data_IF_147998379954
#
_entry.id   IF_147998379954
#
_cell.length_a   1.000
_cell.length_b   1.000
_cell.length_c   1.000
_cell.angle_alpha   90.00
_cell.angle_beta   90.00
_cell.angle_gamma   90.00
#
_symmetry.space_group_name_H-M   'P 1'
#
loop_
_entity.id
_entity.type
_entity.pdbx_description
1 polymer ?
#
# COMPACT_ATOMS: atom_id res chain seq x y z
N UNK A 1 29.30 1.37 7.91
CA UNK A 1 30.99 1.64 6.71
C UNK A 1 31.00 0.43 5.76
N UNK A 2 30.68 -0.77 6.74
CA UNK A 2 31.50 -2.02 5.90
C UNK A 2 31.00 -2.13 4.46
N UNK A 3 29.48 -2.03 4.07
CA UNK A 3 29.02 -2.09 2.84
C UNK A 3 29.23 -0.55 2.11
N UNK A 4 29.09 0.59 2.13
CA UNK A 4 29.01 2.04 1.48
C UNK A 4 30.49 2.62 2.13
N UNK A 5 31.22 2.03 2.58
CA UNK A 5 32.44 2.85 3.06
C UNK A 5 32.98 3.87 3.73
N UNK A 6 31.32 4.65 3.72
CA UNK A 6 30.92 5.58 4.77
C UNK A 6 29.63 5.96 5.53
N UNK A 7 29.76 6.77 6.27
CA UNK A 7 28.50 6.73 7.22
C UNK A 7 27.23 7.91 6.97
N UNK A 8 27.53 8.36 5.90
CA UNK A 8 26.67 9.14 4.64
C UNK A 8 26.18 8.82 3.28
N UNK A 9 25.25 8.37 2.96
CA UNK A 9 24.53 8.26 2.16
C UNK A 9 23.40 9.56 1.46
N UNK A 10 23.66 9.69 0.19
CA UNK A 10 22.76 10.46 -0.59
C UNK A 10 21.73 9.16 -1.51
N UNK A 11 20.49 10.32 -1.17
CA UNK A 11 18.86 9.80 -1.40
C UNK A 11 18.02 10.57 -2.27
N UNK A 12 18.01 11.12 -3.79
CA UNK A 12 17.92 11.83 -4.39
C UNK A 12 19.08 13.26 -4.15
N UNK A 13 18.02 14.01 -3.51
CA UNK A 13 18.97 15.49 -3.29
C UNK A 13 19.72 15.52 -1.74
N UNK A 14 19.01 14.70 -0.65
CA UNK A 14 19.06 14.59 0.82
C UNK A 14 20.48 13.82 1.12
N UNK A 15 21.41 14.42 1.68
CA UNK A 15 22.42 13.48 2.80
C UNK A 15 21.56 13.06 3.55
N UNK A 16 22.38 11.98 3.96
CA UNK A 16 21.59 11.05 4.93
C UNK A 16 23.11 10.76 5.97
N UNK A 17 22.90 11.30 7.25
CA UNK A 17 23.74 10.82 7.94
C UNK A 17 23.60 9.92 9.07
N UNK A 18 24.29 8.59 9.00
CA UNK A 18 24.39 7.84 10.27
C UNK A 18 25.40 7.90 11.17
N UNK A 19 25.94 9.17 11.52
CA UNK A 19 26.76 9.13 12.69
C UNK A 19 25.95 9.19 13.79
N UNK A 20 26.06 8.38 14.77
CA UNK A 20 25.15 8.53 16.10
C UNK A 20 25.92 9.57 17.20
N UNK A 21 25.43 9.46 18.35
CA UNK A 21 24.28 9.08 18.55
C UNK A 21 23.08 10.16 17.17
N UNK A 22 21.63 9.26 17.35
CA UNK A 22 20.55 9.30 16.52
C UNK A 22 20.01 10.42 17.75
N UNK A 23 18.97 11.32 16.95
CA UNK A 23 18.29 12.29 17.86
C UNK A 23 16.84 11.29 18.15
N UNK A 24 16.42 11.68 20.16
CA UNK A 24 15.50 10.57 19.95
C UNK A 24 14.28 11.95 20.71
N UNK A 25 13.43 11.44 20.59
CA UNK A 25 12.42 12.10 20.63
C UNK A 25 10.81 11.89 20.82
N UNK A 26 9.90 12.01 22.09
CA UNK A 26 9.03 11.38 22.32
C UNK A 26 7.73 11.77 21.11
N UNK A 27 6.41 11.24 20.60
CA UNK A 27 5.54 11.73 20.13
C UNK A 27 5.05 13.00 20.08
N UNK A 28 4.67 12.59 21.33
CA UNK A 28 3.94 14.29 21.63
C UNK A 28 5.20 15.81 22.15
N UNK A 29 6.04 15.51 21.86
CA UNK A 29 6.96 16.63 21.34
C UNK A 29 7.56 16.78 20.31
N UNK A 30 7.33 15.72 19.43
CA UNK A 30 7.84 15.54 18.01
C UNK A 30 6.78 16.39 17.44
N UNK A 31 5.12 16.08 17.70
CA UNK A 31 4.18 16.87 17.30
C UNK A 31 3.78 18.49 17.54
N UNK A 32 4.65 18.74 19.25
CA UNK A 32 4.77 20.06 19.52
C UNK A 32 5.87 20.69 18.89
N UNK A 33 7.04 20.15 18.65
CA UNK A 33 8.14 20.79 17.93
C UNK A 33 7.47 21.09 16.37
N UNK A 34 6.59 20.55 15.70
CA UNK A 34 6.04 20.78 14.17
C UNK A 34 5.18 21.51 13.85
N UNK A 35 4.25 21.08 14.65
CA UNK A 35 2.47 22.01 14.60
C UNK A 35 2.61 23.33 15.89
N UNK A 36 3.22 23.38 17.00
CA UNK A 36 3.56 24.48 17.91
C UNK A 36 2.58 24.29 19.14
N UNK A 37 1.51 23.26 19.15
CA UNK A 37 0.25 22.63 19.97
C UNK A 37 1.17 21.49 20.75
N UNK A 38 0.66 21.73 22.42
CA UNK A 38 1.14 20.69 23.25
C UNK A 38 -0.17 19.90 23.13
N UNK A 39 -0.17 19.09 22.93
CA UNK A 39 -1.76 18.14 22.99
C UNK A 39 -1.39 16.97 24.13
N UNK A 40 -0.12 17.22 25.04
CA UNK A 40 -0.08 16.71 26.18
C UNK A 40 -1.56 17.15 27.12
N UNK A 41 -2.31 15.61 27.94
CA UNK A 41 -3.36 15.26 28.51
C UNK A 41 -4.66 15.99 27.72
N UNK A 42 -4.75 15.84 26.67
CA UNK A 42 -6.09 16.48 25.76
C UNK A 42 -6.32 15.16 25.62
N UNK A 43 -8.01 15.12 25.19
CA UNK A 43 -8.90 14.17 25.12
C UNK A 43 -9.52 14.02 23.93
N UNK A 44 -10.55 13.03 23.54
CA UNK A 44 -10.38 12.96 21.81
C UNK A 44 -10.89 14.60 21.42
N UNK A 45 -11.89 15.08 22.07
CA UNK A 45 -12.75 16.09 21.36
C UNK A 45 -12.09 17.08 20.95
N UNK A 46 -11.03 17.47 21.91
CA UNK A 46 -9.92 18.82 21.86
C UNK A 46 -8.98 18.15 20.76
N UNK A 47 -8.15 16.87 20.80
CA UNK A 47 -7.70 16.78 19.65
C UNK A 47 -8.19 16.65 17.93
N UNK A 48 -9.56 16.27 18.52
CA UNK A 48 -10.38 16.75 17.08
C UNK A 48 -10.52 17.93 16.48
N UNK A 49 -10.21 19.10 17.61
CA UNK A 49 -10.39 20.37 17.29
C UNK A 49 -9.29 20.71 17.02
N UNK A 50 -7.96 19.95 17.17
CA UNK A 50 -6.78 20.28 16.48
C UNK A 50 -6.77 19.45 15.32
N UNK A 51 -7.57 18.79 14.83
CA UNK A 51 -7.12 18.08 13.50
C UNK A 51 -7.92 19.32 12.69
N UNK A 52 -9.01 19.77 13.02
CA UNK A 52 -9.47 20.44 12.51
C UNK A 52 -8.96 22.16 12.03
N UNK A 53 -8.26 22.22 13.24
CA UNK A 53 -7.23 23.83 13.28
C UNK A 53 -6.19 22.86 11.84
N UNK A 54 -5.75 22.35 12.15
CA UNK A 54 -4.64 21.73 11.35
C UNK A 54 -4.98 21.61 9.86
N UNK A 55 -6.34 21.43 9.43
CA UNK A 55 -6.95 20.59 8.24
C UNK A 55 -6.66 19.31 8.25
N UNK A 56 -6.59 18.32 8.92
CA UNK A 56 -6.51 16.96 9.09
C UNK A 56 -7.78 16.70 9.31
N UNK A 57 -8.09 15.68 8.12
CA UNK A 57 -9.62 14.80 7.83
C UNK A 57 -9.20 13.70 8.54
N UNK A 58 -9.81 13.37 9.44
CA UNK A 58 -9.89 12.18 10.12
C UNK A 58 -11.34 12.19 10.47
N UNK A 59 -11.80 10.82 10.76
CA UNK A 59 -13.31 9.44 11.11
C UNK A 59 -14.17 10.29 12.26
N UNK A 60 -15.11 9.72 12.17
CA UNK A 60 -15.90 10.48 13.26
C UNK A 60 -15.59 10.10 14.31
N UNK A 61 -15.47 9.14 13.95
CA UNK A 61 -15.26 7.65 15.14
C UNK A 61 -13.98 7.41 15.53
N UNK A 62 -12.64 8.72 15.46
CA UNK A 62 -11.45 8.37 15.25
C UNK A 62 -11.69 8.30 16.81
N UNK A 63 -10.43 7.27 17.99
CA UNK A 63 -10.24 7.68 19.18
C UNK A 63 -8.94 8.61 19.33
N UNK A 64 -8.74 8.84 20.66
CA UNK A 64 -7.87 9.54 20.46
C UNK A 64 -6.33 9.27 20.10
N UNK A 65 -6.01 7.90 20.30
CA UNK A 65 -4.63 7.60 20.04
C UNK A 65 -4.77 7.86 18.04
N UNK A 66 -5.68 7.29 17.40
CA UNK A 66 -5.78 7.19 16.16
C UNK A 66 -5.55 8.95 16.01
N UNK A 67 -6.19 9.51 16.69
CA UNK A 67 -6.21 11.17 16.24
C UNK A 67 -4.87 11.99 16.20
N UNK A 68 -4.08 11.33 17.11
CA UNK A 68 -2.21 11.54 17.60
C UNK A 68 -1.41 11.25 16.25
N UNK A 69 -2.12 10.07 16.13
CA UNK A 69 -1.31 9.39 14.42
C UNK A 69 -1.21 10.04 13.65
N UNK A 70 -2.83 10.65 13.33
CA UNK A 70 -3.15 11.43 11.85
C UNK A 70 -2.61 12.93 12.05
N UNK A 71 -1.96 13.45 13.06
CA UNK A 71 -1.70 14.64 13.64
C UNK A 71 0.33 14.05 13.31
N UNK A 72 0.73 13.17 13.50
CA UNK A 72 1.92 13.02 13.78
C UNK A 72 2.18 12.66 11.78
N UNK A 73 1.76 11.85 11.33
CA UNK A 73 2.00 11.23 9.99
C UNK A 73 1.87 12.58 9.15
N UNK A 74 0.32 13.42 9.27
CA UNK A 74 0.24 14.74 8.19
C UNK A 74 1.44 16.12 8.23
N UNK A 75 2.20 15.92 9.94
CA UNK A 75 2.36 17.24 10.15
C UNK A 75 4.04 17.06 10.75
N UNK A 76 4.62 15.75 11.37
CA UNK A 76 5.84 15.62 11.68
C UNK A 76 6.44 14.63 10.67
N UNK A 77 5.75 13.41 10.53
CA UNK A 77 6.59 12.47 10.01
C UNK A 77 7.47 12.93 8.62
N UNK A 78 6.87 13.31 7.12
CA UNK A 78 8.13 13.94 6.44
C UNK A 78 8.94 14.65 6.51
N UNK A 79 8.58 15.02 8.02
CA UNK A 79 10.06 16.56 7.98
C UNK A 79 11.11 15.52 8.69
N UNK A 80 10.79 14.01 9.82
CA UNK A 80 12.40 13.37 9.90
C UNK A 80 13.62 12.87 8.97
N UNK A 81 13.80 13.73 8.15
CA UNK A 81 15.17 12.92 6.94
C UNK A 81 16.19 12.40 8.11
N UNK A 82 16.87 12.72 8.75
CA UNK A 82 17.91 12.59 9.63
C UNK A 82 17.34 11.38 10.60
N UNK A 83 18.24 10.14 10.77
CA UNK A 83 17.75 9.24 11.83
C UNK A 83 17.61 9.72 12.92
N UNK A 84 15.99 9.66 13.17
CA UNK A 84 15.59 10.05 14.72
C UNK A 84 14.70 8.75 14.93
N UNK A 85 15.03 8.74 16.30
CA UNK A 85 14.04 7.68 17.39
C UNK A 85 12.67 8.45 17.83
N UNK A 86 11.48 8.02 17.17
CA UNK A 86 10.12 8.71 17.85
C UNK A 86 10.07 7.52 19.07
N UNK A 87 9.83 8.30 19.96
CA UNK A 87 9.39 7.00 21.43
C UNK A 87 8.05 7.28 22.36
N UNK A 88 7.91 6.75 22.96
CA UNK A 88 6.16 6.76 23.94
C UNK A 88 5.15 7.15 23.11
N UNK A 89 4.83 6.20 22.60
CA UNK A 89 3.52 5.86 21.36
C UNK A 89 2.60 5.93 22.79
N UNK A 90 1.21 6.16 22.13
CA UNK A 90 0.07 6.24 22.70
C UNK A 90 -0.17 4.57 22.95
N UNK A 91 -0.62 4.27 23.99
CA UNK A 91 -1.35 3.07 24.36
C UNK A 91 -2.38 2.10 23.62
N UNK A 92 -3.29 3.50 23.52
CA UNK A 92 -4.33 2.93 22.29
C UNK A 92 -3.91 2.31 20.68
N UNK A 93 -2.86 2.52 20.32
CA UNK A 93 -2.26 2.76 19.25
C UNK A 93 -1.61 1.35 19.40
N UNK A 94 -1.08 0.53 20.31
CA UNK A 94 0.27 -0.31 20.52
C UNK A 94 -0.85 -1.09 21.14
N UNK A 95 -1.66 -2.06 20.70
CA UNK A 95 -2.15 -3.23 21.19
C UNK A 95 -1.58 -4.40 21.49
N UNK A 96 0.24 -4.47 21.16
CA UNK A 96 0.90 -5.83 21.64
C UNK A 96 1.98 -4.98 22.13
N UNK A 97 2.40 -3.91 22.92
CA UNK A 97 3.13 -3.11 23.55
C UNK A 97 3.36 -2.99 24.90
N UNK A 98 4.41 -3.49 25.51
CA UNK A 98 3.82 -3.46 26.70
C UNK A 98 4.16 -1.39 27.43
N UNK A 99 2.91 -1.60 28.48
CA UNK A 99 3.01 0.23 28.95
C UNK A 99 4.11 0.57 29.68
N UNK A 100 4.12 1.54 29.67
CA UNK A 100 5.39 2.45 29.68
C UNK A 100 5.64 2.17 30.82
N UNK A 101 6.61 2.48 31.77
CA UNK A 101 6.60 2.42 33.01
C UNK A 101 6.65 3.20 34.33
N UNK A 102 6.34 4.79 33.75
CA UNK A 102 6.86 5.65 34.42
C UNK A 102 5.09 6.48 34.12
N UNK A 103 4.68 5.66 33.04
CA UNK A 103 3.16 6.51 32.23
C UNK A 103 2.76 5.19 32.03
N UNK A 104 1.39 4.81 32.19
CA UNK A 104 0.11 3.65 31.84
C UNK A 104 -0.31 3.95 30.30
N UNK A 105 -0.32 5.33 30.71
CA UNK A 105 -1.46 5.74 28.82
C UNK A 105 -0.18 5.50 27.29
N UNK A 106 1.10 5.19 27.93
CA UNK A 106 2.19 5.38 26.49
C UNK A 106 2.75 3.84 27.11
N UNK A 107 3.39 3.73 25.82
CA UNK A 107 4.31 2.12 25.54
C UNK A 107 5.50 2.35 25.65
N UNK A 108 6.72 1.01 25.63
CA UNK A 108 7.46 1.23 25.68
C UNK A 108 7.95 0.86 24.08
N UNK A 109 7.49 2.08 23.30
CA UNK A 109 7.97 1.91 21.38
C UNK A 109 8.29 2.89 21.18
N UNK A 110 9.66 2.47 20.10
CA UNK A 110 9.81 3.63 19.15
C UNK A 110 9.75 3.32 18.28
N UNK A 111 9.80 3.88 17.15
CA UNK A 111 10.09 3.92 15.70
C UNK A 111 11.24 4.49 15.31
N UNK A 112 12.31 4.18 14.25
CA UNK A 112 13.18 4.95 14.01
C UNK A 112 13.04 5.77 12.40
N UNK A 113 12.92 6.79 12.31
CA UNK A 113 12.38 7.42 11.53
C UNK A 113 13.54 7.66 10.73
N UNK A 114 13.60 7.72 8.97
CA UNK A 114 15.01 8.03 8.34
C UNK A 114 14.42 8.42 6.89
N UNK A 115 14.79 9.55 6.25
CA UNK A 115 14.15 10.20 4.97
C UNK A 115 12.91 10.16 5.17
N UNK A 116 12.33 10.92 5.84
CA UNK A 116 10.60 11.15 6.54
C UNK A 116 9.63 9.81 6.48
N UNK A 117 10.35 8.29 6.59
CA UNK A 117 9.65 7.21 6.39
C UNK A 117 9.71 6.53 7.86
N UNK A 118 9.63 5.40 8.64
CA UNK A 118 9.63 4.94 9.33
C UNK A 118 10.68 3.33 8.80
N UNK A 119 11.39 3.30 9.65
CA UNK A 119 12.49 2.51 8.80
C UNK A 119 12.54 1.12 9.30
N UNK A 120 12.68 1.60 11.09
CA UNK A 120 12.05 -0.25 12.26
C UNK A 120 11.47 0.50 13.28
N UNK A 121 10.69 -0.54 13.75
CA UNK A 121 9.53 -0.43 14.45
C UNK A 121 9.75 -1.72 15.48
N UNK A 122 10.20 -0.57 17.43
CA UNK A 122 10.24 -2.02 18.14
C UNK A 122 9.76 -1.68 19.29
N UNK A 123 9.77 -2.67 20.22
CA UNK A 123 8.79 -2.55 21.71
C UNK A 123 9.25 -3.37 22.53
N UNK A 124 9.02 -3.25 23.82
CA UNK A 124 9.06 -4.16 25.10
C UNK A 124 7.42 -4.96 24.97
N UNK A 125 7.41 -6.41 24.54
CA UNK A 125 6.47 -7.02 24.26
C UNK A 125 5.91 -7.24 25.81
N UNK A 126 4.59 -6.90 24.81
CA UNK A 126 3.51 -7.03 26.21
C UNK A 126 3.19 -8.73 26.51
N UNK A 127 3.67 -9.16 27.78
CA UNK A 127 3.82 -10.73 28.14
C UNK A 127 2.77 -11.31 29.31
N UNK A 128 1.83 -9.69 29.64
CA UNK A 128 0.30 -9.89 30.74
C UNK A 128 -0.68 -10.50 30.07
N UNK A 129 -0.87 -11.93 29.89
CA UNK A 129 -1.90 -12.05 29.12
C UNK A 129 -3.60 -11.87 29.98
N UNK A 130 -3.40 -11.10 31.02
CA UNK A 130 -4.58 -10.17 31.18
C UNK A 130 -4.68 -8.77 30.44
N UNK A 131 -3.79 -8.05 30.96
CA UNK A 131 -3.86 -6.96 29.78
C UNK A 131 -3.60 -6.99 28.86
N UNK A 132 -3.14 -7.85 27.59
CA UNK A 132 -3.43 -8.54 26.31
C UNK A 132 -5.01 -8.80 26.14
N UNK A 133 -5.91 -9.00 27.14
CA UNK A 133 -7.20 -9.54 26.50
C UNK A 133 -7.46 -8.01 26.65
N UNK A 134 -7.25 -7.42 27.41
CA UNK A 134 -7.82 -5.78 27.79
C UNK A 134 -8.04 -4.83 26.32
N UNK A 135 -6.47 -5.40 25.98
CA UNK A 135 -6.01 -4.76 24.45
C UNK A 135 -7.15 -5.21 23.58
N UNK A 136 -7.03 -6.49 23.20
CA UNK A 136 -8.09 -6.88 22.28
C UNK A 136 -9.33 -6.04 22.37
N UNK A 137 -9.98 -6.10 23.59
CA UNK A 137 -11.28 -5.76 23.84
C UNK A 137 -11.48 -4.33 23.42
N UNK A 138 -10.46 -3.44 23.87
CA UNK A 138 -10.62 -2.14 23.40
C UNK A 138 -10.70 -1.82 21.68
N UNK A 139 -9.48 -2.74 21.08
CA UNK A 139 -9.57 -2.58 19.83
C UNK A 139 -11.05 -3.45 19.22
N UNK A 140 -11.51 -4.66 19.44
CA UNK A 140 -12.76 -4.96 18.89
C UNK A 140 -14.32 -3.72 19.37
N UNK A 141 -14.18 -3.35 20.25
CA UNK A 141 -14.94 -1.97 20.31
C UNK A 141 -14.48 -1.11 19.44
N UNK A 142 -13.32 -0.58 19.07
CA UNK A 142 -12.92 0.06 17.71
C UNK A 142 -13.31 -0.47 16.46
N UNK A 143 -13.56 -1.57 16.33
CA UNK A 143 -14.31 -2.13 15.02
C UNK A 143 -15.24 -2.00 14.89
N UNK A 144 -16.15 -2.18 16.34
CA UNK A 144 -17.70 -2.20 15.82
C UNK A 144 -17.83 -0.66 15.40
N UNK A 145 -17.26 0.29 16.05
CA UNK A 145 -17.35 1.53 15.77
C UNK A 145 -16.82 1.77 14.21
N UNK A 146 -15.99 1.16 13.56
CA UNK A 146 -16.12 1.14 12.25
C UNK A 146 -14.55 1.45 11.67
N UNK A 147 -13.38 0.72 12.63
CA UNK A 147 -12.00 1.03 12.50
C UNK A 147 -12.21 -0.34 11.64
N UNK A 148 -11.40 -0.39 10.17
CA UNK A 148 -11.35 -1.37 9.52
C UNK A 148 -10.05 -1.97 9.63
N UNK A 149 -8.83 -1.20 10.49
CA UNK A 149 -7.84 -1.88 11.21
C UNK A 149 -7.81 -2.52 12.11
N UNK A 150 -8.63 -2.00 13.06
CA UNK A 150 -8.76 -2.79 14.33
C UNK A 150 -8.72 -4.41 14.11
N UNK A 151 -7.74 -4.57 15.56
CA UNK A 151 -7.64 -5.87 15.60
C UNK A 151 -7.97 -7.16 15.92
N UNK A 152 -8.70 -8.64 15.53
CA UNK A 152 -9.50 -9.78 16.16
C UNK A 152 -8.94 -9.97 17.40
N UNK A 153 -9.85 -10.54 18.07
CA UNK A 153 -9.25 -11.12 19.33
C UNK A 153 -9.16 -12.77 19.11
N UNK A 154 -7.42 -12.62 19.03
CA UNK A 154 -6.93 -13.99 18.90
C UNK A 154 -6.48 -14.45 20.70
N UNK A 155 -7.40 -15.73 20.94
CA UNK A 155 -7.32 -16.45 22.12
C UNK A 155 -6.42 -17.48 22.08
N UNK A 156 -5.96 -17.48 21.20
CA UNK A 156 -4.77 -18.87 21.05
C UNK A 156 -3.12 -18.00 21.56
N UNK A 157 -3.24 -16.89 20.77
CA UNK A 157 -2.01 -16.21 21.21
C UNK A 157 -1.93 -15.82 22.94
N UNK A 158 -3.58 -14.88 23.25
CA UNK A 158 -3.43 -14.94 24.74
C UNK A 158 -3.05 -16.28 25.51
N UNK A 159 -3.55 -17.68 25.43
CA UNK A 159 -3.22 -18.82 25.68
C UNK A 159 -1.71 -19.24 25.63
N UNK A 160 -0.80 -18.47 25.11
CA UNK A 160 0.40 -18.71 24.34
C UNK A 160 1.12 -17.84 25.63
N UNK A 161 0.45 -16.96 26.04
CA UNK A 161 1.12 -15.87 26.81
C UNK A 161 1.05 -16.72 28.48
N UNK A 162 -0.27 -17.24 28.57
CA UNK A 162 -0.06 -17.60 29.77
C UNK A 162 0.63 -18.99 30.35
N UNK A 163 1.39 -19.32 29.07
CA UNK A 163 2.52 -20.64 29.30
C UNK A 163 3.85 -19.62 30.03
N UNK A 164 3.59 -18.30 30.13
CA UNK A 164 4.79 -17.70 30.68
C UNK A 164 5.73 -17.28 29.45
N UNK A 165 5.58 -15.65 29.18
CA UNK A 165 6.56 -14.79 28.66
C UNK A 165 7.71 -14.49 28.61
N UNK A 166 8.80 -14.87 28.77
CA UNK A 166 10.05 -13.61 29.76
C UNK A 166 10.06 -12.40 29.31
N UNK A 167 10.37 -11.23 30.05
CA UNK A 167 10.86 -10.13 29.48
C UNK A 167 11.57 -9.72 28.23
N UNK A 168 11.00 -9.48 26.82
CA UNK A 168 11.25 -9.96 25.54
C UNK A 168 11.12 -8.46 25.30
N UNK A 169 11.86 -7.67 24.35
CA UNK A 169 11.82 -7.08 23.16
C UNK A 169 11.89 -7.47 21.53
N UNK A 170 10.65 -7.10 20.98
CA UNK A 170 11.21 -7.60 19.37
C UNK A 170 11.30 -6.17 18.44
N UNK A 171 11.95 -6.46 17.17
CA UNK A 171 12.16 -5.44 16.36
C UNK A 171 11.76 -5.54 14.96
N UNK A 172 10.77 -4.95 14.27
CA UNK A 172 10.80 -4.81 12.69
C UNK A 172 11.44 -4.15 12.50
N UNK A 173 12.40 -4.88 10.81
CA UNK A 173 13.05 -3.55 10.23
C UNK A 173 12.19 -4.16 8.60
N UNK A 174 12.06 -2.79 8.18
CA UNK A 174 11.75 -2.72 6.77
C UNK A 174 13.02 -2.92 5.73
N UNK A 175 13.12 -4.48 5.46
CA UNK A 175 14.50 -4.84 4.77
C UNK A 175 14.51 -3.65 3.34
N UNK A 176 13.36 -4.03 2.46
CA UNK A 176 13.11 -3.05 1.26
C UNK A 176 13.67 -1.46 1.66
N UNK A 177 13.13 -1.12 2.26
CA UNK A 177 13.19 0.36 3.24
C UNK A 177 14.74 0.26 3.22
N UNK A 178 15.37 -0.04 3.90
CA UNK A 178 17.15 -0.32 4.30
C UNK A 178 17.82 -0.52 3.14
N UNK A 179 17.61 -1.13 2.20
CA UNK A 179 18.20 -1.74 0.51
C UNK A 179 17.82 -0.25 -0.24
N UNK A 180 16.97 0.33 0.05
CA UNK A 180 16.77 1.60 -1.01
C UNK A 180 17.57 2.60 -0.50
N UNK A 181 17.44 2.83 1.34
CA UNK A 181 18.93 3.93 1.82
C UNK A 181 20.22 3.39 1.39
N UNK A 182 20.20 1.93 1.16
CA UNK A 182 21.53 1.95 1.21
C UNK A 182 22.02 2.12 -0.22
N UNK A 183 21.62 1.68 -0.92
CA UNK A 183 21.81 1.88 -2.44
C UNK A 183 21.35 3.22 -3.13
N UNK A 184 20.94 4.12 -2.25
CA UNK A 184 20.11 5.72 -2.80
C UNK A 184 19.32 5.80 -3.57
N UNK A 185 18.45 4.50 -3.86
CA UNK A 185 17.01 4.43 -4.38
C UNK A 185 15.80 5.21 -3.98
N UNK A 186 14.89 5.87 -4.36
CA UNK A 186 14.38 6.29 -4.30
C UNK A 186 12.66 5.51 -3.97
N UNK A 187 12.80 4.51 -4.93
CA UNK A 187 10.97 3.58 -5.31
C UNK A 187 11.36 2.45 -4.63
N UNK A 188 10.76 1.78 -4.24
CA UNK A 188 10.88 0.19 -3.44
C UNK A 188 10.97 -0.72 -5.22
N UNK A 189 10.35 -0.10 -6.16
CA UNK A 189 10.59 -1.16 -7.71
C UNK A 189 12.03 -1.21 -7.53
N UNK A 190 12.45 -0.29 -7.56
CA UNK A 190 14.44 -0.59 -8.00
C UNK A 190 15.11 -1.50 -6.95
N UNK A 191 14.31 -1.95 -5.86
CA UNK A 191 14.67 -2.95 -5.06
C UNK A 191 14.47 -4.31 -4.94
N UNK A 192 13.09 -4.33 -5.68
CA UNK A 192 12.12 -5.52 -5.35
C UNK A 192 12.94 -6.36 -6.68
N UNK A 193 13.38 -7.66 -6.56
CA UNK A 193 13.58 -8.41 -7.62
C UNK A 193 12.20 -8.80 -8.79
N UNK A 194 11.49 -8.88 -8.13
CA UNK A 194 9.77 -8.86 -9.07
C UNK A 194 8.51 -8.37 -8.34
N UNK A 195 9.06 -6.90 -8.52
CA UNK A 195 7.91 -5.78 -8.03
C UNK A 195 6.35 -6.36 -8.98
N UNK A 196 5.06 -6.02 -8.51
CA UNK A 196 4.04 -6.22 -9.20
C UNK A 196 3.82 -4.65 -9.61
N UNK A 197 3.56 -5.02 -11.52
CA UNK A 197 3.41 -4.57 -12.27
C UNK A 197 1.77 -3.97 -12.18
N UNK A 198 1.61 -2.77 -12.65
CA UNK A 198 0.42 -2.29 -13.24
C UNK A 198 -0.29 -3.30 -14.53
N UNK A 199 -1.15 -4.09 -14.30
CA UNK A 199 -1.59 -4.71 -15.35
C UNK A 199 -1.87 -3.65 -16.86
N UNK A 200 -0.69 -4.18 -17.89
CA UNK A 200 -1.07 -3.43 -19.08
C UNK A 200 -2.51 -3.85 -19.59
N UNK A 201 -2.97 -1.80 -19.45
CA UNK A 201 -4.41 -1.87 -20.02
C UNK A 201 -4.62 -2.47 -20.92
N UNK A 202 -5.67 -3.70 -21.03
CA UNK A 202 -6.30 -4.19 -22.33
C UNK A 202 -6.87 -3.14 -23.24
N UNK A 203 -6.02 -3.40 -24.26
CA UNK A 203 -6.25 -1.95 -25.52
C UNK A 203 -7.62 -2.52 -25.71
N UNK A 204 -7.92 -1.20 -25.56
CA UNK A 204 -9.52 -0.57 -25.62
C UNK A 204 -10.17 -1.62 -26.89
N UNK A 205 -11.04 -2.54 -26.74
CA UNK A 205 -11.48 -3.09 -27.57
C UNK A 205 -12.42 -2.41 -28.17
N UNK A 206 -12.57 -2.17 -29.82
CA UNK A 206 -13.61 -1.59 -30.26
C UNK A 206 -14.91 -1.88 -30.82
N UNK A 207 -16.16 -1.40 -30.26
CA UNK A 207 -17.33 -2.08 -30.31
C UNK A 207 -17.63 -3.06 -31.64
N UNK A 208 -18.77 -4.09 -31.65
CA UNK A 208 -18.95 -4.71 -32.85
C UNK A 208 -19.48 -3.66 -33.92
N UNK A 209 -20.26 -2.09 -33.50
CA UNK A 209 -20.96 -1.21 -34.81
C UNK A 209 -19.83 -0.84 -35.44
N UNK A 210 -17.99 -0.97 -34.77
CA UNK A 210 -17.05 -0.21 -35.63
C UNK A 210 -16.76 -1.39 -36.96
N UNK A 211 -16.78 -2.94 -36.59
CA UNK A 211 -16.82 -3.54 -37.42
C UNK A 211 -17.33 -4.02 -38.40
N UNK A 212 -18.87 -3.82 -37.87
CA UNK A 212 -20.11 -4.07 -38.74
C UNK A 212 -19.79 -2.25 -39.79
N UNK A 213 -19.46 -1.53 -39.69
CA UNK A 213 -18.69 -0.53 -40.94
C UNK A 213 -17.97 -0.83 -41.93
N UNK A 214 -16.77 -1.96 -41.18
CA UNK A 214 -15.89 -2.34 -41.92
C UNK A 214 -16.42 -3.42 -43.39
N UNK A 215 -18.18 -3.47 -42.74
CA UNK A 215 -18.52 -4.81 -43.72
C UNK A 215 -18.77 -6.42 -43.25
N UNK A 216 -18.29 -6.26 -41.74
CA UNK A 216 -18.30 -7.48 -40.87
C UNK A 216 -19.32 -8.02 -40.91
N UNK A 217 -20.27 -8.91 -40.79
CA UNK A 217 -21.57 -8.98 -40.16
C UNK A 217 -21.47 -9.28 -38.28
N UNK A 218 -22.24 -8.90 -38.03
CA UNK A 218 -22.41 -8.64 -36.36
C UNK A 218 -22.02 -9.96 -35.76
N UNK A 219 -22.54 -11.41 -36.45
CA UNK A 219 -22.79 -12.48 -36.40
C UNK A 219 -21.05 -13.11 -36.25
N UNK A 220 -20.36 -12.43 -37.15
CA UNK A 220 -18.99 -12.81 -37.39
C UNK A 220 -18.22 -12.29 -36.14
N UNK A 221 -18.60 -10.32 -35.91
CA UNK A 221 -17.48 -9.67 -34.98
C UNK A 221 -16.83 -10.29 -34.20
N UNK A 222 -17.45 -11.03 -33.34
CA UNK A 222 -17.39 -12.24 -32.13
C UNK A 222 -15.88 -13.34 -32.38
N UNK A 223 -16.42 -13.65 -33.28
CA UNK A 223 -15.06 -14.76 -34.15
C UNK A 223 -13.54 -14.38 -34.75
N UNK A 224 -13.70 -13.01 -35.56
CA UNK A 224 -12.90 -11.84 -35.52
C UNK A 224 -12.13 -11.22 -34.31
N UNK A 225 -12.61 -11.09 -32.84
CA UNK A 225 -12.73 -10.76 -32.33
C UNK A 225 -11.42 -11.92 -31.33
N UNK A 226 -12.16 -12.85 -31.73
CA UNK A 226 -11.51 -14.71 -30.75
C UNK A 226 -10.17 -14.70 -31.70
N UNK A 227 -10.24 -13.90 -33.12
CA UNK A 227 -8.88 -14.22 -33.88
C UNK A 227 -7.46 -13.96 -33.47
N UNK A 228 -7.92 -13.04 -32.37
CA UNK A 228 -7.23 -11.52 -32.24
C UNK A 228 -7.18 -10.70 -32.69
N UNK A 229 -8.12 -10.12 -33.42
CA UNK A 229 -8.44 -8.81 -33.87
C UNK A 229 -9.23 -7.87 -32.92
N UNK A 230 -8.67 -7.25 -32.19
CA UNK A 230 -9.81 -6.54 -31.04
C UNK A 230 -10.47 -4.93 -31.13
N UNK A 231 -9.22 -4.48 -32.31
CA UNK A 231 -9.68 -3.22 -32.87
C UNK A 231 -9.56 -3.18 -34.20
N UNK A 232 -9.87 -2.14 -35.04
CA UNK A 232 -9.54 -1.92 -36.63
C UNK A 232 -8.38 -2.28 -36.99
N UNK A 233 -7.52 -1.29 -36.32
CA UNK A 233 -6.10 -1.03 -36.55
C UNK A 233 -4.99 -2.95 -36.38
N UNK A 234 -5.63 -3.49 -35.22
CA UNK A 234 -5.53 -4.79 -35.88
C UNK A 234 -5.76 -5.72 -37.34
N UNK A 235 -6.55 -4.97 -37.81
CA UNK A 235 -6.92 -5.55 -39.11
C UNK A 235 -5.57 -4.89 -40.53
N UNK A 236 -5.51 -4.18 -40.19
CA UNK A 236 -4.34 -3.20 -41.19
C UNK A 236 -3.09 -3.79 -41.45
N UNK A 237 -2.80 -4.24 -42.79
CA UNK A 237 -1.89 -5.20 -43.47
C UNK A 237 -1.91 -6.89 -43.09
N UNK A 238 -2.88 -7.61 -42.48
CA UNK A 238 -3.27 -8.69 -42.13
C UNK A 238 -3.55 -9.18 -43.72
N UNK A 239 -2.71 -10.56 -44.08
CA UNK A 239 -3.01 -11.19 -45.36
C UNK A 239 -4.25 -12.25 -45.02
N UNK A 240 -4.99 -11.58 -46.08
CA UNK A 240 -6.69 -12.24 -46.38
C UNK A 240 -6.76 -13.15 -46.26
N UNK A 241 -5.96 -13.89 -46.95
CA UNK A 241 -6.05 -15.67 -47.30
C UNK A 241 -5.70 -16.35 -45.77
N UNK A 242 -4.80 -15.97 -44.90
CA UNK A 242 -4.35 -16.16 -43.95
C UNK A 242 -5.49 -16.20 -42.73
N UNK A 243 -6.11 -14.66 -43.04
CA UNK A 243 -6.82 -14.68 -41.85
C UNK A 243 -8.18 -15.44 -42.27
N UNK A 244 -8.36 -15.44 -43.29
CA UNK A 244 -9.61 -16.55 -44.09
C UNK A 244 -9.79 -17.60 -43.56
N UNK A 245 -8.47 -18.78 -43.37
CA UNK A 245 -8.65 -19.52 -42.68
C UNK A 245 -8.68 -19.69 -41.33
N UNK A 246 -7.93 -18.56 -40.43
CA UNK A 246 -8.20 -18.61 -39.23
C UNK A 246 -9.70 -18.61 -38.60
N UNK A 247 -10.49 -17.74 -38.85
CA UNK A 247 -11.56 -16.87 -38.56
C UNK A 247 -12.79 -18.20 -39.20
N UNK A 248 -12.59 -19.22 -40.45
CA UNK A 248 -12.94 -20.60 -40.63
C UNK A 248 -12.56 -21.19 -39.72
N UNK A 249 -11.74 -21.51 -39.40
CA UNK A 249 -11.09 -22.57 -38.60
C UNK A 249 -11.55 -22.86 -37.33
N UNK A 250 -11.58 -21.26 -36.55
CA UNK A 250 -12.39 -21.13 -35.54
C UNK A 250 -13.89 -21.10 -35.28
N UNK A 251 -14.59 -20.83 -36.00
CA UNK A 251 -16.03 -21.09 -36.40
C UNK A 251 -16.36 -22.43 -36.39
N UNK A 252 -15.55 -22.89 -37.47
CA UNK A 252 -15.48 -24.67 -36.97
C UNK A 252 -15.16 -25.49 -35.83
N UNK A 253 -13.97 -24.85 -35.42
CA UNK A 253 -13.55 -25.67 -33.88
C UNK A 253 -14.39 -24.97 -32.49
N UNK A 254 -15.28 -24.26 -33.10
CA UNK A 254 -16.15 -23.87 -31.24
C UNK A 254 -17.14 -23.85 -31.76
N UNK A 255 -18.14 -24.23 -33.56
CA UNK A 255 -19.18 -25.04 -33.63
C UNK A 255 -20.05 -23.95 -33.54
N UNK A 256 -19.84 -22.85 -33.83
CA UNK A 256 -20.56 -21.24 -34.16
C UNK A 256 -21.53 -21.33 -35.31
N UNK A 257 -21.66 -21.94 -35.84
CA UNK A 257 -22.62 -22.60 -37.39
C UNK A 257 -22.88 -21.83 -38.07
N UNK A 258 -21.94 -20.79 -38.42
CA UNK A 258 -21.95 -19.80 -39.41
C UNK A 258 -21.27 -19.98 -40.72
N UNK A 259 -22.63 -19.42 -42.06
CA UNK A 259 -21.87 -19.33 -43.34
C UNK A 259 -20.15 -19.28 -43.24
N UNK A 260 -19.37 -19.48 -43.80
CA UNK A 260 -18.18 -18.96 -43.67
C UNK A 260 -18.23 -17.97 -45.23
N UNK A 261 -17.50 -16.58 -44.78
CA UNK A 261 -17.71 -15.85 -45.60
C UNK A 261 -16.57 -16.29 -46.63
N UNK A 262 -16.52 -15.77 -48.10
CA UNK A 262 -15.92 -15.48 -49.19
C UNK A 262 -14.23 -15.29 -49.04
N UNK A 263 -13.26 -15.64 -49.69
CA UNK A 263 -12.12 -14.72 -49.48
C UNK A 263 -12.23 -13.50 -50.05
N UNK A 264 -13.01 -13.19 -50.83
CA UNK A 264 -12.89 -11.88 -52.06
C UNK A 264 -13.63 -10.54 -50.38
N UNK A 265 -14.77 -11.37 -49.70
CA UNK A 265 -15.55 -10.60 -48.93
C UNK A 265 -14.67 -10.12 -47.69
N UNK A 266 -13.76 -11.40 -46.96
CA UNK A 266 -12.11 -10.80 -46.14
C UNK A 266 -11.43 -10.08 -46.90
N UNK A 267 -11.29 -10.04 -47.58
CA UNK A 267 -10.25 -9.32 -48.53
C UNK A 267 -10.40 -7.49 -48.47
N UNK A 268 -12.23 -7.59 -48.88
CA UNK A 268 -13.00 -5.79 -48.61
C UNK A 268 -12.85 -5.83 -47.29
N UNK A 269 -13.06 -6.33 -45.97
CA UNK A 269 -12.87 -5.89 -44.73
C UNK A 269 -11.77 -5.58 -44.36
N UNK A 270 -11.01 -6.26 -44.91
CA UNK A 270 -8.84 -5.42 -44.32
C UNK A 270 -8.82 -4.53 -45.17
N UNK A 271 -9.36 -4.14 -46.53
CA UNK A 271 -9.38 -2.91 -47.72
C UNK A 271 -9.78 -1.67 -46.74
N UNK A 272 -11.36 -2.32 -46.45
CA UNK A 272 -12.02 -0.78 -45.61
C UNK A 272 -11.41 -0.69 -44.35
N UNK A 273 -10.75 -1.61 -43.86
CA UNK A 273 -9.73 -1.04 -42.53
C UNK A 273 -8.70 0.36 -42.31
N UNK A 274 -8.15 -0.22 -43.93
CA UNK A 274 -7.14 1.25 -44.33
C UNK A 274 -7.60 2.51 -44.80
N UNK A 275 -8.53 2.67 -45.23
CA UNK A 275 -9.25 3.71 -45.30
C UNK A 275 -9.35 4.70 -44.30
#
# INVERSE_FOLDING_TARGET
MEVNGKNEIMVGDKLISFKTPFKRITMIDAIKEYTGIDINGMDADQLRKVCKDLHIEVDDFAGKGKLIDEIFGEKCEGNYIQPTFITDYPREMSPLCKRHRDNPELTERFELMVNGKELANAYSELNDPIDQVERFQEQLFLKDLGDDEAMFIDMDFVRSLEYGMPPTSGMGIGMDRLVMLMTGQQTIQEVLFFPQMKPEKAAKKDGPEKFMELGIPEAWVAVVQKAGVTTIADMKGLNPNKFHQDICGLNKKNKHGLTNPSKEEVAEWISNSEQ
#
